data_IF_805382668973
#
_entry.id   IF_805382668973
#
_cell.length_a   1.000
_cell.length_b   1.000
_cell.length_c   1.000
_cell.angle_alpha   90.00
_cell.angle_beta   90.00
_cell.angle_gamma   90.00
#
_symmetry.space_group_name_H-M   'P 1'
#
loop_
_entity.id
_entity.type
_entity.pdbx_description
1 polymer ?
#
# COMPACT_ATOMS: atom_id res chain seq x y z
N UNK A 1 -47.36 -90.18 -118.23
CA UNK A 1 -46.81 -89.18 -119.07
C UNK A 1 -46.82 -88.01 -117.80
N UNK A 2 -46.23 -87.41 -118.23
CA UNK A 2 -45.05 -86.34 -117.31
C UNK A 2 -44.50 -86.67 -116.34
N UNK A 3 -43.27 -86.71 -116.57
CA UNK A 3 -42.02 -85.47 -117.09
C UNK A 3 -40.81 -85.02 -115.81
N UNK A 4 -40.23 -85.39 -115.41
CA UNK A 4 -38.95 -85.04 -114.22
C UNK A 4 -38.78 -83.63 -114.46
N UNK A 5 -38.66 -82.66 -113.37
CA UNK A 5 -38.06 -81.23 -113.20
C UNK A 5 -37.19 -81.95 -112.08
N UNK A 6 -35.44 -81.19 -112.89
CA UNK A 6 -34.40 -80.87 -112.16
C UNK A 6 -34.36 -79.35 -111.73
N UNK A 7 -34.40 -79.40 -110.82
CA UNK A 7 -34.02 -78.13 -110.08
C UNK A 7 -32.51 -77.82 -109.62
N UNK A 8 -31.86 -76.81 -109.73
CA UNK A 8 -30.15 -76.53 -109.80
C UNK A 8 -30.21 -76.33 -108.52
N UNK A 9 -28.89 -76.97 -108.12
CA UNK A 9 -28.89 -76.55 -106.50
C UNK A 9 -28.13 -74.97 -106.40
N UNK A 10 -28.84 -74.31 -105.61
CA UNK A 10 -28.12 -73.26 -105.25
C UNK A 10 -27.06 -73.57 -104.07
N UNK A 11 -25.82 -72.95 -104.57
CA UNK A 11 -25.01 -73.23 -103.26
C UNK A 11 -25.01 -71.28 -102.94
N UNK A 12 -24.48 -71.14 -101.02
CA UNK A 12 -24.62 -70.39 -100.39
C UNK A 12 -23.45 -70.10 -100.46
N UNK A 13 -22.37 -68.74 -100.70
CA UNK A 13 -20.88 -68.03 -100.28
C UNK A 13 -20.95 -67.86 -98.90
N UNK A 14 -19.67 -68.74 -98.34
CA UNK A 14 -19.41 -68.74 -96.65
C UNK A 14 -18.83 -66.99 -96.26
N UNK A 15 -19.56 -66.47 -95.66
CA UNK A 15 -19.08 -65.08 -94.80
C UNK A 15 -18.53 -65.54 -93.45
N UNK A 16 -17.40 -66.18 -93.21
CA UNK A 16 -16.75 -66.46 -92.50
C UNK A 16 -15.50 -65.56 -92.40
N UNK A 17 -15.34 -64.55 -92.70
CA UNK A 17 -14.01 -63.43 -92.68
C UNK A 17 -14.88 -62.02 -93.10
N UNK A 18 -15.44 -61.65 -91.88
CA UNK A 18 -15.85 -60.24 -91.98
C UNK A 18 -16.04 -59.83 -90.68
N UNK A 19 -15.20 -58.97 -90.35
CA UNK A 19 -15.03 -58.85 -88.74
C UNK A 19 -15.89 -57.86 -88.56
N UNK A 20 -16.57 -58.30 -87.53
CA UNK A 20 -17.95 -57.57 -86.98
C UNK A 20 -17.15 -56.96 -85.43
N UNK A 21 -17.11 -55.29 -85.78
CA UNK A 21 -17.03 -54.37 -84.71
C UNK A 21 -17.96 -54.82 -83.30
N UNK A 22 -17.74 -54.91 -82.10
CA UNK A 22 -18.67 -54.65 -81.10
C UNK A 22 -18.25 -53.13 -80.64
N UNK A 23 -19.23 -52.39 -80.28
CA UNK A 23 -19.12 -51.02 -79.37
C UNK A 23 -19.48 -51.97 -77.95
N UNK A 24 -18.66 -51.77 -76.73
CA UNK A 24 -18.91 -51.46 -75.84
C UNK A 24 -19.03 -49.86 -75.02
N UNK A 25 -20.49 -49.91 -74.84
CA UNK A 25 -20.61 -48.96 -73.77
C UNK A 25 -20.79 -48.56 -72.36
N UNK A 26 -20.21 -47.70 -71.94
CA UNK A 26 -20.16 -47.83 -70.47
C UNK A 26 -21.14 -46.41 -69.34
N UNK A 27 -22.20 -46.96 -68.91
CA UNK A 27 -22.29 -45.29 -68.36
C UNK A 27 -22.03 -45.38 -67.18
N UNK A 28 -21.53 -44.29 -66.84
CA UNK A 28 -21.14 -44.04 -64.88
C UNK A 28 -21.95 -42.12 -64.57
N UNK A 29 -22.75 -42.83 -63.45
CA UNK A 29 -23.71 -41.63 -62.67
C UNK A 29 -22.57 -40.76 -61.97
N UNK A 30 -22.80 -39.42 -62.19
CA UNK A 30 -22.79 -38.33 -61.58
C UNK A 30 -21.95 -38.22 -60.23
N UNK A 31 -20.95 -37.89 -60.10
CA UNK A 31 -20.73 -37.92 -58.15
C UNK A 31 -22.15 -36.75 -57.38
N UNK A 32 -22.34 -36.63 -55.82
CA UNK A 32 -23.61 -36.09 -55.61
C UNK A 32 -23.22 -35.44 -54.85
N UNK A 33 -22.55 -34.08 -55.05
CA UNK A 33 -22.25 -32.86 -54.43
C UNK A 33 -22.87 -32.54 -52.74
N UNK A 34 -21.96 -32.48 -51.90
CA UNK A 34 -22.34 -32.26 -50.53
C UNK A 34 -22.22 -30.83 -50.03
N UNK A 35 -23.28 -30.14 -49.36
CA UNK A 35 -22.71 -28.69 -48.92
C UNK A 35 -22.88 -28.70 -47.59
N UNK A 36 -22.03 -28.47 -46.39
CA UNK A 36 -22.04 -28.49 -45.09
C UNK A 36 -22.87 -26.97 -44.91
N UNK A 37 -24.02 -26.95 -44.28
CA UNK A 37 -24.85 -25.96 -43.92
C UNK A 37 -24.47 -26.12 -42.37
N UNK A 38 -24.61 -25.28 -41.88
CA UNK A 38 -24.60 -24.99 -40.55
C UNK A 38 -25.64 -23.95 -40.08
N UNK A 39 -26.87 -24.02 -38.95
CA UNK A 39 -27.33 -22.86 -38.35
C UNK A 39 -26.86 -23.15 -37.02
N UNK A 40 -26.53 -22.12 -36.23
CA UNK A 40 -26.71 -21.80 -34.55
C UNK A 40 -28.00 -20.56 -34.14
N UNK A 41 -28.63 -21.14 -33.10
CA UNK A 41 -30.08 -20.46 -32.76
C UNK A 41 -30.04 -19.83 -31.86
N UNK A 42 -28.54 -19.88 -30.75
CA UNK A 42 -28.65 -19.51 -29.62
C UNK A 42 -27.00 -18.78 -29.75
N UNK A 43 -27.33 -17.35 -29.70
CA UNK A 43 -25.99 -16.29 -29.39
C UNK A 43 -25.71 -15.46 -27.99
N UNK A 44 -24.53 -16.14 -27.09
CA UNK A 44 -24.21 -15.92 -25.66
C UNK A 44 -24.16 -14.47 -26.16
N UNK A 45 -24.33 -13.50 -25.47
CA UNK A 45 -24.07 -11.99 -24.81
C UNK A 45 -23.58 -11.67 -23.28
N UNK A 46 -22.02 -11.10 -23.39
CA UNK A 46 -21.79 -11.20 -22.41
C UNK A 46 -22.71 -9.86 -21.72
N UNK A 47 -23.32 -9.74 -20.47
CA UNK A 47 -23.75 -8.61 -19.81
C UNK A 47 -23.28 -8.80 -18.16
N UNK A 48 -22.47 -7.58 -18.32
CA UNK A 48 -22.06 -7.34 -16.53
C UNK A 48 -23.13 -6.18 -16.06
N UNK A 49 -23.26 -6.23 -15.16
CA UNK A 49 -24.22 -5.19 -14.06
C UNK A 49 -23.43 -5.05 -12.80
N UNK A 50 -23.41 -3.65 -12.32
CA UNK A 50 -22.71 -3.62 -10.87
C UNK A 50 -24.16 -2.64 -10.43
N UNK A 51 -24.32 -3.23 -8.89
CA UNK A 51 -25.04 -2.67 -8.34
C UNK A 51 -24.65 -1.29 -7.64
N UNK A 52 -25.33 -0.40 -7.66
CA UNK A 52 -25.00 1.29 -7.22
C UNK A 52 -25.58 0.92 -5.86
N UNK A 53 -24.59 1.77 -4.96
CA UNK A 53 -25.02 1.89 -3.61
C UNK A 53 -25.61 3.32 -3.71
N UNK A 54 -27.09 3.08 -3.14
CA UNK A 54 -27.86 4.31 -3.16
C UNK A 54 -27.48 4.68 -2.06
N UNK A 55 -27.02 6.25 -2.62
CA UNK A 55 -26.61 6.82 -0.94
C UNK A 55 -27.90 7.15 -0.14
N UNK A 56 -28.04 6.59 1.63
CA UNK A 56 -28.92 7.00 2.19
C UNK A 56 -29.16 8.39 1.99
N UNK A 57 -29.95 8.93 1.46
CA UNK A 57 -30.57 10.43 1.29
C UNK A 57 -30.78 10.50 2.61
N UNK A 58 -29.94 11.89 3.25
CA UNK A 58 -30.11 12.50 4.28
C UNK A 58 -31.36 12.50 4.53
N UNK A 59 -32.56 11.46 5.41
CA UNK A 59 -33.56 11.85 5.87
C UNK A 59 -34.05 13.37 7.03
N UNK A 60 -34.00 13.67 6.29
CA UNK A 60 -34.60 15.12 6.47
C UNK A 60 -35.49 15.10 7.91
N UNK A 61 -35.63 16.12 8.33
CA UNK A 61 -36.32 16.04 9.72
C UNK A 61 -37.64 15.33 9.44
N UNK A 62 -37.86 14.35 9.61
CA UNK A 62 -38.94 13.90 9.23
C UNK A 62 -40.33 14.64 9.82
N UNK A 63 -41.58 15.13 8.96
CA UNK A 63 -42.62 15.85 9.75
C UNK A 63 -43.49 14.45 10.15
N UNK A 64 -43.41 14.93 11.86
CA UNK A 64 -43.87 13.92 12.27
C UNK A 64 -45.29 14.93 13.26
N UNK A 65 -45.91 14.02 13.86
CA UNK A 65 -46.87 14.52 14.94
C UNK A 65 -46.26 14.51 16.36
N UNK A 66 -45.89 15.94 16.57
CA UNK A 66 -44.96 16.41 18.04
C UNK A 66 -46.01 15.88 19.18
N UNK A 67 -46.87 15.68 19.52
CA UNK A 67 -47.72 15.95 20.23
C UNK A 67 -47.96 14.17 20.85
N UNK A 68 -48.29 13.34 19.27
CA UNK A 68 -48.40 11.68 19.81
C UNK A 68 -47.20 11.35 19.96
N UNK A 69 -46.08 11.85 19.43
CA UNK A 69 -44.62 11.24 20.00
C UNK A 69 -44.43 11.69 21.33
N UNK A 70 -44.92 13.03 21.74
CA UNK A 70 -44.77 13.23 23.44
C UNK A 70 -45.28 12.62 24.45
N UNK A 71 -46.85 12.38 23.69
CA UNK A 71 -47.22 10.98 24.77
C UNK A 71 -46.59 10.00 24.57
N UNK A 72 -45.93 9.55 23.54
CA UNK A 72 -45.64 8.23 23.38
C UNK A 72 -44.26 8.12 24.33
N UNK A 73 -43.17 9.13 24.54
CA UNK A 73 -42.42 9.30 24.93
C UNK A 73 -42.07 9.59 26.74
N UNK A 74 -42.98 10.26 26.94
CA UNK A 74 -43.28 10.41 28.43
C UNK A 74 -44.06 9.36 29.08
N UNK A 75 -44.55 8.10 27.92
CA UNK A 75 -45.48 6.86 28.22
C UNK A 75 -44.19 5.99 28.80
N UNK A 76 -43.06 5.92 27.50
CA UNK A 76 -42.27 4.59 27.52
C UNK A 76 -41.13 5.36 28.40
N UNK A 77 -40.29 6.11 28.14
CA UNK A 77 -38.93 6.77 28.88
C UNK A 77 -38.90 7.03 30.62
N UNK A 78 -39.78 6.31 30.95
CA UNK A 78 -40.23 5.75 32.40
C UNK A 78 -39.58 4.94 33.09
N UNK A 79 -40.39 3.75 31.59
CA UNK A 79 -40.10 2.30 31.98
C UNK A 79 -38.95 1.55 31.72
N UNK A 80 -38.21 2.45 30.43
CA UNK A 80 -37.07 2.03 29.97
C UNK A 80 -35.59 2.18 30.78
N UNK A 81 -36.05 4.11 31.57
CA UNK A 81 -35.11 4.23 32.53
C UNK A 81 -35.26 3.40 33.66
N UNK A 82 -36.20 2.82 33.95
CA UNK A 82 -36.24 1.92 35.66
C UNK A 82 -35.57 0.56 34.78
N UNK A 83 -35.44 0.07 33.68
CA UNK A 83 -35.17 -1.43 33.13
C UNK A 83 -33.24 -1.12 32.51
N UNK A 84 -33.27 0.21 32.61
CA UNK A 84 -31.43 0.58 32.31
C UNK A 84 -30.67 1.02 33.59
N UNK A 85 -31.62 1.40 34.58
CA UNK A 85 -30.99 1.52 36.13
C UNK A 85 -30.60 0.14 36.82
N UNK A 86 -32.00 -0.88 36.73
CA UNK A 86 -31.85 -2.04 37.08
C UNK A 86 -30.97 -3.49 36.16
N UNK A 87 -30.21 -2.77 35.02
CA UNK A 87 -29.18 -3.45 34.01
C UNK A 87 -27.93 -2.54 34.24
N UNK A 88 -27.79 -1.61 35.22
CA UNK A 88 -26.47 -0.99 35.63
C UNK A 88 -26.20 -2.11 36.62
N UNK A 89 -26.98 -1.85 37.64
CA UNK A 89 -26.63 -2.59 38.72
C UNK A 89 -26.49 -4.43 39.16
N UNK A 90 -27.17 -5.16 37.32
CA UNK A 90 -27.23 -6.53 37.79
C UNK A 90 -25.77 -6.69 37.37
N UNK A 91 -24.98 -7.66 38.00
CA UNK A 91 -24.22 -8.56 37.81
C UNK A 91 -24.09 -9.93 36.98
N UNK A 92 -25.36 -9.73 36.05
CA UNK A 92 -25.85 -11.29 35.51
C UNK A 92 -24.47 -11.71 34.21
N UNK A 93 -23.94 -10.96 33.81
CA UNK A 93 -22.65 -11.32 32.99
C UNK A 93 -21.11 -10.95 33.47
N UNK A 94 -21.01 -10.50 34.89
CA UNK A 94 -19.68 -10.36 35.19
C UNK A 94 -19.05 -11.66 34.84
N UNK A 95 -18.35 -12.49 34.24
CA UNK A 95 -17.97 -13.80 34.00
C UNK A 95 -17.92 -14.40 32.54
N UNK A 96 -18.86 -13.52 31.57
CA UNK A 96 -18.90 -13.71 30.23
C UNK A 96 -17.14 -13.60 29.61
N UNK A 97 -16.84 -14.68 29.61
CA UNK A 97 -15.63 -14.47 29.00
C UNK A 97 -16.20 -15.10 27.26
N UNK A 98 -15.95 -15.05 26.12
CA UNK A 98 -16.54 -14.75 25.09
C UNK A 98 -15.33 -15.96 24.36
N UNK A 99 -15.32 -17.34 24.38
CA UNK A 99 -14.54 -18.00 23.88
C UNK A 99 -13.64 -17.10 22.63
N UNK A 100 -12.51 -17.11 22.78
CA UNK A 100 -11.60 -16.36 21.59
C UNK A 100 -11.26 -17.62 21.18
N UNK A 101 -11.24 -17.93 20.03
CA UNK A 101 -9.74 -19.16 19.31
C UNK A 101 -9.05 -19.06 19.82
N UNK A 102 -8.34 -20.17 19.97
CA UNK A 102 -7.12 -20.38 21.11
C UNK A 102 -6.10 -19.75 20.09
N UNK A 103 -5.60 -18.39 21.32
CA UNK A 103 -5.03 -17.22 21.03
C UNK A 103 -3.78 -17.87 20.73
N UNK A 104 -3.28 -18.39 19.54
CA UNK A 104 -1.55 -18.85 19.03
C UNK A 104 -1.30 -17.96 20.33
N UNK A 105 -0.15 -18.82 20.98
CA UNK A 105 -0.05 -18.14 22.20
C UNK A 105 2.08 -17.78 21.99
N UNK A 106 2.05 -17.19 20.77
CA UNK A 106 3.25 -17.53 20.24
C UNK A 106 3.58 -16.64 18.67
N UNK A 107 4.96 -15.26 19.27
CA UNK A 107 5.12 -14.71 17.73
C UNK A 107 6.01 -16.18 16.71
N UNK A 108 4.89 -16.05 15.36
CA UNK A 108 5.22 -17.20 14.40
C UNK A 108 6.17 -16.03 13.12
N UNK A 109 7.71 -16.73 12.89
CA UNK A 109 8.50 -15.82 11.69
C UNK A 109 7.23 -16.85 10.49
N UNK A 110 6.41 -16.16 9.66
CA UNK A 110 5.87 -16.69 8.66
C UNK A 110 6.81 -16.98 7.29
N UNK A 111 7.56 -15.86 6.33
CA UNK A 111 8.20 -16.01 5.41
C UNK A 111 9.23 -14.67 5.66
N UNK A 112 10.48 -15.49 4.82
CA UNK A 112 11.80 -14.84 4.72
C UNK A 112 11.47 -14.48 3.41
N UNK A 113 11.63 -13.03 3.21
CA UNK A 113 11.19 -12.67 1.77
C UNK A 113 12.98 -12.18 1.35
N UNK A 114 13.78 -12.87 0.36
CA UNK A 114 14.43 -13.05 -0.70
C UNK A 114 14.72 -12.35 -2.09
N UNK A 115 15.47 -11.51 -2.42
CA UNK A 115 15.42 -10.82 -3.70
C UNK A 115 16.95 -11.13 -4.50
N UNK A 116 16.84 -12.52 -5.57
CA UNK A 116 18.30 -12.77 -5.70
C UNK A 116 18.64 -11.86 -6.74
N UNK A 117 18.14 -10.71 -7.00
CA UNK A 117 18.38 -10.10 -8.05
C UNK A 117 19.23 -8.99 -7.67
N UNK A 118 18.57 -8.89 -6.30
CA UNK A 118 19.76 -7.62 -5.37
C UNK A 118 21.19 -7.32 -5.51
N UNK A 119 21.83 -6.43 -5.62
CA UNK A 119 23.23 -6.12 -5.18
C UNK A 119 23.64 -6.37 -3.55
N UNK A 120 24.59 -7.20 -3.49
CA UNK A 120 25.44 -7.76 -2.21
C UNK A 120 25.34 -6.22 -1.41
N UNK A 121 25.41 -4.91 -1.82
CA UNK A 121 25.64 -4.03 -1.13
C UNK A 121 24.30 -2.82 -0.73
N UNK A 122 22.81 -3.39 -1.46
CA UNK A 122 21.86 -3.23 -1.16
C UNK A 122 21.45 -3.38 0.51
N UNK A 123 20.58 -2.47 0.70
CA UNK A 123 20.00 -2.62 2.47
C UNK A 123 18.57 -2.49 1.76
N UNK A 124 17.75 -3.14 2.89
CA UNK A 124 16.05 -2.55 3.09
C UNK A 124 16.37 -1.13 3.27
N UNK A 125 15.32 -0.24 2.39
CA UNK A 125 15.15 0.90 3.15
C UNK A 125 14.08 1.24 3.12
N UNK A 126 12.89 0.80 2.67
CA UNK A 126 11.47 0.56 3.24
C UNK A 126 11.04 -0.19 2.46
N UNK A 127 9.64 -0.71 3.50
CA UNK A 127 8.62 -1.71 3.65
C UNK A 127 7.33 -0.96 3.49
N UNK A 128 6.54 -1.64 2.52
CA UNK A 128 4.79 -1.29 2.69
C UNK A 128 3.91 -2.18 2.48
N UNK A 129 2.86 -2.11 3.20
CA UNK A 129 1.68 -2.81 2.65
C UNK A 129 0.61 -2.71 1.66
N UNK A 130 0.22 -2.95 0.90
CA UNK A 130 -0.53 -2.23 -0.06
C UNK A 130 -2.21 -2.86 0.84
N UNK A 131 -3.09 -1.71 -0.01
CA UNK A 131 -4.63 -1.59 0.73
C UNK A 131 -5.31 -2.65 1.29
N UNK A 132 -4.66 -3.92 0.07
CA UNK A 132 -5.93 -5.78 0.35
C UNK A 132 -4.79 -6.17 1.71
N UNK A 133 -3.99 -5.64 2.03
CA UNK A 133 -3.09 -6.73 2.81
C UNK A 133 -2.46 -7.73 2.44
N UNK A 134 -2.92 -7.93 0.93
CA UNK A 134 -1.96 -9.30 0.22
C UNK A 134 -0.38 -9.02 -0.34
N UNK A 135 -0.23 -7.99 -0.42
CA UNK A 135 0.59 -7.54 -1.36
C UNK A 135 1.60 -6.59 -0.27
N UNK A 136 3.56 -7.03 -0.31
CA UNK A 136 3.94 -6.59 0.26
C UNK A 136 5.78 -5.74 -0.76
N UNK A 137 5.51 -4.47 -0.52
CA UNK A 137 6.80 -4.07 -1.38
C UNK A 137 7.50 -3.91 -0.47
N UNK A 138 8.75 -3.80 -0.99
CA UNK A 138 9.66 -3.59 -0.43
C UNK A 138 11.18 -2.71 -1.02
N UNK A 139 11.62 -1.91 -0.50
CA UNK A 139 12.80 -0.91 -1.43
C UNK A 139 14.35 -1.30 -1.15
N UNK A 140 15.09 -1.24 -2.63
CA UNK A 140 16.58 -1.64 -1.64
C UNK A 140 17.05 -0.32 -2.09
N UNK A 141 18.10 0.08 -1.58
CA UNK A 141 19.09 1.20 -1.32
C UNK A 141 20.68 0.76 -0.77
N UNK A 142 20.97 2.22 -0.89
CA UNK A 142 22.65 2.10 0.12
C UNK A 142 22.24 2.70 1.01
N UNK A 143 23.12 2.51 2.05
CA UNK A 143 22.58 3.76 3.54
C UNK A 143 23.92 5.00 3.67
N UNK A 144 24.98 4.64 2.83
CA UNK A 144 26.12 6.22 2.75
C UNK A 144 25.88 6.42 1.29
N UNK A 145 26.26 7.63 0.62
CA UNK A 145 26.30 8.38 0.40
C UNK A 145 27.16 9.57 -0.20
N UNK A 146 28.45 9.41 -0.66
CA UNK A 146 29.58 10.99 -0.73
C UNK A 146 29.11 12.27 -0.99
N UNK A 147 28.45 12.22 -2.35
CA UNK A 147 27.81 13.36 -3.20
C UNK A 147 26.39 12.87 -3.70
N UNK A 148 26.67 12.02 -5.15
CA UNK A 148 25.55 11.52 -5.98
C UNK A 148 25.63 9.98 -5.62
N UNK A 149 23.98 9.51 -6.21
CA UNK A 149 24.01 8.48 -6.01
C UNK A 149 24.06 7.40 -7.18
N UNK A 150 25.09 6.66 -7.12
CA UNK A 150 25.27 6.15 -8.59
C UNK A 150 25.02 4.34 -8.70
N UNK A 151 24.75 4.04 -7.10
CA UNK A 151 23.82 2.79 -6.97
C UNK A 151 22.73 2.56 -7.69
N UNK A 152 22.01 1.13 -8.39
CA UNK A 152 21.09 0.69 -8.71
C UNK A 152 20.10 0.44 -7.60
N UNK A 153 19.02 1.42 -7.41
CA UNK A 153 18.03 0.63 -6.48
C UNK A 153 17.01 0.01 -7.33
N UNK A 154 16.23 -0.64 -6.31
CA UNK A 154 15.64 -1.40 -6.72
C UNK A 154 13.92 -2.21 -6.07
N UNK A 155 13.01 -2.13 -6.62
CA UNK A 155 11.77 -2.25 -5.52
C UNK A 155 11.46 -3.48 -6.41
N UNK A 156 10.86 -4.64 -4.94
CA UNK A 156 10.70 -5.54 -5.18
C UNK A 156 9.16 -5.97 -4.22
N UNK A 157 8.53 -6.69 -5.03
CA UNK A 157 6.54 -6.87 -4.96
C UNK A 157 6.29 -8.49 -4.27
N UNK A 158 5.81 -9.13 -3.72
CA UNK A 158 5.24 -9.64 -3.13
C UNK A 158 3.86 -9.91 -2.57
N UNK A 159 3.33 -11.14 -3.39
CA UNK A 159 2.12 -11.18 -3.05
C UNK A 159 2.09 -12.36 -2.19
N UNK A 160 1.49 -12.49 -0.46
CA UNK A 160 2.06 -13.84 -0.03
C UNK A 160 0.58 -14.75 -0.01
N UNK A 161 -0.61 -14.25 -0.53
CA UNK A 161 -2.07 -14.66 -0.58
C UNK A 161 -2.24 -15.89 -1.91
N UNK A 162 -0.80 -15.74 -2.74
CA UNK A 162 -0.71 -16.42 -4.26
C UNK A 162 -0.66 -17.82 -4.09
N UNK A 163 -1.35 -19.15 -4.44
CA UNK A 163 -0.94 -20.71 -3.85
C UNK A 163 0.23 -20.41 -4.37
N UNK A 164 1.45 -20.24 -5.87
CA UNK A 164 2.29 -20.46 -6.19
C UNK A 164 3.26 -18.97 -5.63
N UNK A 165 2.87 -18.86 -4.37
CA UNK A 165 4.10 -18.34 -3.86
C UNK A 165 5.77 -18.77 -3.46
N UNK A 166 6.56 -17.95 -3.32
CA UNK A 166 8.47 -18.20 -3.52
C UNK A 166 8.83 -16.98 -3.06
N UNK A 167 9.24 -17.30 -1.41
CA UNK A 167 9.36 -16.15 -0.69
C UNK A 167 11.01 -16.20 -0.72
N UNK A 168 11.56 -16.38 -1.89
CA UNK A 168 12.88 -15.89 -2.43
C UNK A 168 13.15 -15.44 -4.08
N UNK A 169 11.63 -15.90 -4.46
CA UNK A 169 11.44 -14.81 -6.08
C UNK A 169 10.26 -14.07 -5.69
N UNK A 170 10.38 -12.64 -6.01
CA UNK A 170 9.61 -11.55 -5.75
C UNK A 170 8.73 -11.43 -7.10
N UNK A 171 6.93 -11.47 -6.69
CA UNK A 171 6.36 -11.34 -8.15
C UNK A 171 6.85 -10.48 -9.32
N UNK A 172 7.66 -9.44 -8.59
CA UNK A 172 7.76 -7.92 -10.02
C UNK A 172 8.86 -7.35 -8.77
N UNK A 173 10.54 -7.57 -10.03
CA UNK A 173 11.04 -6.38 -9.54
C UNK A 173 11.25 -5.31 -10.62
N UNK A 174 11.32 -4.06 -10.17
CA UNK A 174 11.80 -3.04 -11.06
C UNK A 174 13.22 -1.90 -9.96
N UNK A 175 14.14 -2.46 -11.26
CA UNK A 175 14.65 -1.39 -11.19
C UNK A 175 15.06 0.09 -11.16
N UNK A 176 15.49 0.72 -10.56
CA UNK A 176 15.61 2.11 -10.44
C UNK A 176 16.67 2.82 -10.76
N UNK A 177 17.22 4.03 -10.96
CA UNK A 177 18.39 4.54 -11.52
C UNK A 177 19.28 4.92 -10.62
N UNK A 178 18.47 4.68 -9.25
CA UNK A 178 19.05 5.21 -7.91
C UNK A 178 18.28 4.37 -6.73
N UNK A 179 19.10 5.15 -5.62
CA UNK A 179 18.50 4.40 -4.22
C UNK A 179 17.38 4.51 -4.07
N UNK A 180 16.15 3.95 -3.83
CA UNK A 180 15.16 4.00 -3.47
C UNK A 180 15.23 4.14 -1.68
N UNK A 181 14.62 5.36 -1.49
CA UNK A 181 14.61 5.64 -0.02
C UNK A 181 12.97 5.12 0.59
N UNK A 182 11.96 5.67 -0.07
CA UNK A 182 10.58 5.22 0.46
C UNK A 182 9.56 4.88 -0.40
N UNK A 183 8.78 4.14 0.06
CA UNK A 183 7.21 3.46 -0.61
C UNK A 183 5.83 3.80 0.00
N UNK A 184 5.60 3.99 -0.43
CA UNK A 184 3.78 4.26 -0.67
C UNK A 184 2.95 3.14 -1.45
N UNK A 185 2.30 2.18 -0.92
CA UNK A 185 1.10 2.09 -1.23
C UNK A 185 -0.08 3.55 -1.36
N UNK A 186 -1.01 3.12 -2.51
CA UNK A 186 -2.28 3.65 -2.54
C UNK A 186 -3.25 3.08 -1.40
N UNK A 187 -4.24 4.30 -0.75
CA UNK A 187 -5.09 3.85 0.66
C UNK A 187 -6.07 3.04 -0.25
N UNK A 188 -6.71 3.18 -1.08
CA UNK A 188 -7.79 2.99 -1.77
C UNK A 188 -7.31 1.64 -2.95
N UNK A 189 -7.34 2.13 -4.09
CA UNK A 189 -6.05 1.22 -5.05
C UNK A 189 -5.34 0.55 -4.45
N UNK A 190 -5.33 -0.87 -5.00
CA UNK A 190 -4.31 -1.58 -4.59
C UNK A 190 -3.16 -1.76 -5.45
N UNK A 191 -3.09 -1.76 -6.89
CA UNK A 191 -2.30 -1.46 -7.68
C UNK A 191 -1.75 -0.48 -8.46
N UNK A 192 -1.58 1.00 -7.06
CA UNK A 192 -0.93 1.75 -7.34
C UNK A 192 -0.31 2.16 -6.16
N UNK A 193 1.17 2.14 -6.59
CA UNK A 193 2.31 2.71 -5.13
C UNK A 193 3.08 3.68 -5.80
N UNK A 194 3.77 4.50 -5.06
CA UNK A 194 4.90 5.59 -5.20
C UNK A 194 6.11 5.26 -4.00
N UNK A 195 7.39 5.94 -4.98
CA UNK A 195 8.47 5.36 -4.62
C UNK A 195 9.35 6.55 -5.07
N UNK A 196 10.04 7.30 -3.60
CA UNK A 196 10.61 8.18 -3.48
C UNK A 196 12.20 7.85 -3.99
N UNK A 197 13.23 8.39 -4.79
CA UNK A 197 14.42 7.87 -4.94
C UNK A 197 15.56 8.88 -4.38
N UNK A 198 16.52 8.56 -3.55
CA UNK A 198 17.73 9.38 -3.33
C UNK A 198 18.20 11.14 -4.07
N UNK A 199 18.02 10.78 -5.20
CA UNK A 199 18.06 11.99 -6.28
C UNK A 199 16.68 13.12 -6.70
N UNK A 200 15.75 12.59 -5.55
CA UNK A 200 14.75 13.55 -5.63
C UNK A 200 13.37 13.45 -6.27
N UNK A 201 13.38 11.55 -7.42
CA UNK A 201 12.77 12.06 -8.33
C UNK A 201 11.54 11.22 -7.76
N UNK A 202 10.05 11.33 -7.87
CA UNK A 202 8.75 11.02 -7.47
C UNK A 202 8.54 9.97 -8.42
N UNK A 203 8.66 8.12 -8.55
CA UNK A 203 8.07 7.38 -9.24
C UNK A 203 6.82 6.78 -9.05
N UNK A 204 5.69 7.15 -9.91
CA UNK A 204 4.58 6.27 -9.31
C UNK A 204 4.05 5.30 -10.34
N UNK A 205 3.77 4.02 -9.83
CA UNK A 205 3.92 2.78 -10.65
C UNK A 205 2.39 2.14 -10.17
N UNK A 206 1.87 1.53 -11.74
CA UNK A 206 0.73 0.96 -11.55
C UNK A 206 1.04 -0.42 -11.90
N UNK A 207 0.55 -1.56 -10.77
CA UNK A 207 1.08 -2.91 -11.22
C UNK A 207 0.10 -3.29 -11.72
N UNK A 208 -1.25 -2.92 -12.13
CA UNK A 208 -2.16 -3.44 -13.31
C UNK A 208 -1.38 -3.46 -14.61
N UNK A 209 -0.20 -3.12 -14.67
CA UNK A 209 0.04 -2.98 -15.99
C UNK A 209 1.32 -4.38 -16.23
N UNK A 210 1.04 -5.52 -17.31
CA UNK A 210 1.77 -6.44 -16.96
C UNK A 210 3.23 -6.51 -17.94
N UNK A 211 2.93 -6.00 -18.86
CA UNK A 211 4.00 -5.30 -20.33
C UNK A 211 5.47 -4.64 -20.18
N UNK A 212 5.35 -3.38 -19.49
CA UNK A 212 6.68 -3.30 -19.05
C UNK A 212 6.09 -2.10 -17.56
N UNK A 213 7.38 -2.01 -16.67
CA UNK A 213 7.09 -1.26 -15.37
C UNK A 213 7.81 0.04 -15.71
N UNK A 214 7.08 0.59 -15.91
CA UNK A 214 7.82 2.06 -16.45
C UNK A 214 6.92 3.26 -15.63
N UNK A 215 7.73 4.41 -14.98
CA UNK A 215 6.92 5.41 -13.91
C UNK A 215 5.86 5.57 -14.66
N UNK A 216 4.84 5.40 -14.23
CA UNK A 216 3.47 6.40 -14.56
C UNK A 216 3.24 7.52 -14.29
N UNK A 217 3.96 8.00 -13.74
CA UNK A 217 4.49 9.70 -13.52
C UNK A 217 6.03 10.28 -12.97
N UNK A 218 6.86 10.72 -13.37
CA UNK A 218 7.48 11.15 -12.77
C UNK A 218 7.63 12.88 -12.17
N UNK A 219 8.25 12.57 -11.00
CA UNK A 219 8.15 14.23 -10.34
C UNK A 219 9.19 14.68 -10.93
N UNK A 220 9.27 14.85 -12.16
CA UNK A 220 10.56 15.92 -13.12
C UNK A 220 10.24 17.03 -13.51
N UNK A 221 10.80 18.19 -13.13
CA UNK A 221 10.24 19.41 -14.19
C UNK A 221 10.12 19.13 -15.45
N UNK A 222 8.84 18.85 -16.03
CA UNK A 222 7.89 19.22 -17.37
C UNK A 222 6.36 19.70 -17.10
N UNK A 223 6.11 20.68 -17.45
CA UNK A 223 5.10 21.39 -18.02
C UNK A 223 4.09 21.81 -17.37
N UNK A 224 3.65 23.12 -16.91
CA UNK A 224 1.87 23.35 -17.02
C UNK A 224 1.22 22.75 -17.87
N UNK A 225 0.49 22.29 -17.44
CA UNK A 225 -0.86 22.41 -18.21
C UNK A 225 -2.71 22.18 -17.07
N UNK A 226 -3.35 23.47 -16.78
CA UNK A 226 -4.60 23.18 -17.37
C UNK A 226 -5.82 22.33 -16.61
N UNK A 227 -5.96 23.10 -15.23
CA UNK A 227 -7.82 22.60 -14.49
C UNK A 227 -7.27 21.53 -13.68
N UNK A 228 -8.77 21.59 -12.62
CA UNK A 228 -8.25 20.80 -10.80
C UNK A 228 -9.50 19.73 -11.61
N UNK A 229 -8.47 18.50 -11.80
CA UNK A 229 -9.68 16.93 -11.68
C UNK A 229 -10.05 17.09 -10.31
N UNK A 230 -11.64 16.54 -10.37
CA UNK A 230 -12.28 16.54 -8.95
C UNK A 230 -12.21 15.33 -8.17
N UNK A 231 -11.09 14.61 -8.09
CA UNK A 231 -10.28 13.74 -6.76
C UNK A 231 -9.19 13.69 -7.36
N UNK A 232 -8.75 13.95 -6.23
CA UNK A 232 -7.03 14.50 -5.92
C UNK A 232 -6.06 13.30 -5.30
N UNK A 233 -5.72 12.45 -6.43
CA UNK A 233 -4.67 11.86 -5.56
C UNK A 233 -3.49 12.81 -5.02
N UNK A 234 -3.37 12.66 -3.71
CA UNK A 234 -1.49 13.66 -3.59
C UNK A 234 -0.86 13.06 -2.79
N UNK A 235 0.64 13.66 -3.42
CA UNK A 235 1.71 12.94 -2.92
C UNK A 235 2.45 14.03 -2.39
N UNK A 236 3.06 13.57 -0.83
CA UNK A 236 3.90 14.50 -0.41
C UNK A 236 5.77 14.25 -0.33
N UNK A 237 6.28 14.57 -0.58
CA UNK A 237 7.71 14.65 -0.66
C UNK A 237 8.23 15.66 0.13
N UNK A 238 9.50 15.39 0.94
CA UNK A 238 9.84 15.96 1.72
C UNK A 238 11.46 15.88 1.43
N UNK A 239 12.62 17.49 0.81
CA UNK A 239 13.86 17.30 0.74
C UNK A 239 14.55 17.22 1.87
N UNK A 240 16.08 16.88 1.66
CA UNK A 240 17.11 17.11 2.78
C UNK A 240 17.32 18.80 2.52
N UNK A 241 16.89 19.87 1.97
CA UNK A 241 16.82 21.13 2.35
C UNK A 241 16.17 21.84 2.78
N UNK A 242 15.15 20.96 3.43
CA UNK A 242 13.85 21.35 3.80
C UNK A 242 12.49 21.73 3.36
N UNK A 243 12.59 21.06 2.32
CA UNK A 243 11.44 21.65 1.55
C UNK A 243 10.63 20.45 1.39
N UNK A 244 8.77 20.87 1.42
CA UNK A 244 7.79 19.87 1.53
C UNK A 244 6.84 20.03 0.38
N UNK A 245 6.84 19.04 -0.52
CA UNK A 245 6.73 19.81 -2.37
C UNK A 245 5.40 18.89 -2.15
N UNK A 246 3.98 19.09 -2.50
CA UNK A 246 2.66 18.93 -2.94
C UNK A 246 2.17 18.11 -4.41
N UNK A 247 2.29 17.23 -4.64
CA UNK A 247 2.08 16.93 -6.09
C UNK A 247 1.00 16.36 -5.97
N UNK A 248 0.20 16.78 -7.10
CA UNK A 248 -1.72 15.92 -7.61
C UNK A 248 -1.09 15.01 -8.59
N UNK A 249 -1.43 13.59 -8.59
CA UNK A 249 -1.36 12.50 -9.78
C UNK A 249 -2.80 12.62 -10.16
N UNK A 250 -2.54 12.96 -11.39
CA UNK A 250 -3.60 12.58 -12.59
C UNK A 250 -3.29 11.41 -13.14
N UNK A 251 -4.46 10.02 -12.76
CA UNK A 251 -4.71 9.05 -13.68
C UNK A 251 -4.64 8.84 -14.88
N UNK A 252 -6.03 10.06 -15.31
CA UNK A 252 -6.04 9.78 -16.81
C UNK A 252 -5.15 10.46 -17.62
N UNK A 253 -4.54 11.58 -17.09
CA UNK A 253 -2.92 12.17 -17.84
C UNK A 253 -1.99 11.14 -17.73
N UNK A 254 -1.55 10.78 -16.61
CA UNK A 254 -0.53 10.07 -16.56
C UNK A 254 0.58 11.23 -16.04
N UNK A 255 0.50 12.28 -15.50
CA UNK A 255 1.19 13.15 -14.58
C UNK A 255 1.02 13.53 -13.26
N UNK A 256 2.11 14.20 -13.12
CA UNK A 256 2.01 14.87 -11.48
C UNK A 256 2.21 16.26 -11.85
N UNK A 257 1.43 16.94 -11.45
CA UNK A 257 1.57 18.57 -11.54
C UNK A 257 1.60 18.83 -10.10
N UNK A 258 2.86 19.61 -9.59
CA UNK A 258 2.84 20.40 -8.43
C UNK A 258 2.06 21.64 -8.30
N UNK A 259 1.34 21.21 -6.51
CA UNK A 259 0.28 21.92 -6.55
C UNK A 259 0.53 22.97 -5.50
N UNK A 260 1.69 22.62 -4.30
CA UNK A 260 2.06 23.55 -3.42
C UNK A 260 3.56 22.97 -2.79
N UNK A 261 3.93 24.01 -2.38
CA UNK A 261 5.36 23.87 -1.90
C UNK A 261 5.36 24.75 -0.88
N UNK A 262 5.89 23.92 0.43
CA UNK A 262 6.45 24.66 1.63
C UNK A 262 7.66 24.80 2.15
N UNK A 263 8.34 25.00 3.39
CA UNK A 263 9.22 25.13 3.48
C UNK A 263 9.33 25.45 5.26
N UNK A 264 10.75 24.69 5.63
CA UNK A 264 11.25 24.89 6.51
C UNK A 264 12.97 25.69 7.33
N UNK A 265 12.59 26.85 7.93
CA UNK A 265 13.73 27.78 7.80
C UNK A 265 14.86 27.40 8.66
N UNK A 266 15.72 27.83 9.02
CA UNK A 266 16.51 27.78 10.27
C UNK A 266 16.22 29.29 11.38
N UNK A 267 15.30 29.47 11.03
CA UNK A 267 14.53 30.56 12.44
C UNK A 267 13.55 29.47 12.62
N UNK A 268 13.22 28.68 12.46
CA UNK A 268 12.11 28.04 13.17
C UNK A 268 12.49 27.21 14.14
N UNK A 269 14.10 26.52 13.67
CA UNK A 269 14.62 25.77 14.41
C UNK A 269 14.44 26.73 16.29
N UNK A 270 14.13 26.08 17.15
CA UNK A 270 14.38 26.12 18.83
C UNK A 270 16.22 26.92 18.88
N UNK A 271 16.44 27.70 19.77
CA UNK A 271 17.24 29.14 19.99
C UNK A 271 18.53 27.77 20.60
N UNK A 272 17.74 26.75 21.84
CA UNK A 272 18.84 25.89 22.27
C UNK A 272 19.38 24.86 21.38
N UNK A 273 19.30 24.32 20.24
CA UNK A 273 19.38 23.36 19.37
C UNK A 273 20.09 24.11 18.14
N UNK A 274 20.24 25.79 18.26
CA UNK A 274 20.68 26.32 16.32
C UNK A 274 22.17 26.39 16.82
N UNK A 275 22.86 25.62 17.59
CA UNK A 275 24.18 25.89 17.87
C UNK A 275 24.79 24.92 16.74
N UNK A 276 24.35 23.94 15.78
CA UNK A 276 24.87 23.36 14.30
C UNK A 276 24.76 23.56 13.22
N UNK A 277 23.96 24.43 13.33
CA UNK A 277 23.80 24.82 11.90
C UNK A 277 23.75 26.08 11.50
N UNK A 278 24.48 26.09 9.92
CA UNK A 278 24.79 27.67 9.19
C UNK A 278 23.95 28.39 9.12
N UNK A 279 23.90 29.77 9.37
CA UNK A 279 22.34 30.52 8.97
C UNK A 279 22.06 30.00 7.68
N UNK A 280 22.89 29.74 6.68
CA UNK A 280 22.50 29.27 5.08
C UNK A 280 21.98 28.40 4.73
N UNK A 281 22.94 27.16 5.89
CA UNK A 281 22.40 25.73 5.66
C UNK A 281 20.59 25.52 5.98
N UNK A 282 19.25 24.78 5.02
CA UNK A 282 18.64 24.49 5.08
C UNK A 282 18.13 23.60 5.99
N UNK A 283 17.00 23.22 6.49
CA UNK A 283 16.61 22.11 7.48
C UNK A 283 16.71 20.66 7.50
N UNK A 284 17.66 19.92 7.37
CA UNK A 284 17.38 18.61 6.83
C UNK A 284 16.22 17.59 7.34
N UNK A 285 15.00 17.53 6.44
CA UNK A 285 13.78 16.67 6.63
C UNK A 285 14.38 14.80 6.81
N UNK A 286 13.79 14.02 7.91
CA UNK A 286 14.33 12.89 7.96
C UNK A 286 12.73 12.36 7.84
N UNK A 287 12.55 12.59 8.70
CA UNK A 287 10.73 11.92 8.66
C UNK A 287 9.42 12.81 8.35
N UNK A 288 8.49 12.33 7.95
CA UNK A 288 7.32 13.14 7.86
C UNK A 288 5.73 12.54 7.89
N UNK A 289 4.93 12.91 8.57
CA UNK A 289 3.69 12.34 8.74
C UNK A 289 2.56 12.84 8.69
N UNK A 290 1.52 12.89 8.47
CA UNK A 290 0.30 13.73 8.52
C UNK A 290 -0.84 13.18 9.69
N UNK A 291 -1.26 14.16 9.97
CA UNK A 291 -2.66 13.81 11.21
C UNK A 291 -3.79 13.29 10.30
N UNK A 292 -4.32 11.69 10.75
CA UNK A 292 -5.26 11.33 10.31
C UNK A 292 -6.65 11.92 10.54
N UNK A 293 -6.91 12.95 11.03
CA UNK A 293 -8.16 13.44 11.42
C UNK A 293 -8.28 14.64 10.43
N UNK A 294 -7.05 15.84 10.47
CA UNK A 294 -7.25 17.01 9.90
C UNK A 294 -5.51 16.60 8.93
N UNK A 295 -6.49 16.85 7.47
CA UNK A 295 -5.35 16.86 6.18
C UNK A 295 -4.57 18.11 6.17
N UNK A 296 -4.73 18.98 6.54
CA UNK A 296 -3.75 20.24 6.66
C UNK A 296 -2.60 20.53 7.70
N UNK A 297 -2.62 19.38 8.74
CA UNK A 297 -1.58 19.17 9.93
C UNK A 297 -0.83 17.94 9.44
N UNK A 298 0.23 18.64 9.43
CA UNK A 298 1.57 17.22 9.47
C UNK A 298 2.78 17.73 10.29
N UNK A 299 3.42 16.90 10.40
CA UNK A 299 5.03 16.39 11.54
C UNK A 299 5.66 16.19 10.65
N UNK A 300 6.81 17.15 11.12
CA UNK A 300 8.43 17.00 10.58
C UNK A 300 9.12 16.71 11.25
N UNK A 301 9.71 15.39 11.28
CA UNK A 301 11.34 14.78 12.02
C UNK A 301 12.52 15.68 11.26
N UNK A 302 13.22 16.54 11.69
CA UNK A 302 14.31 16.74 11.30
C UNK A 302 15.76 16.14 11.68
N UNK A 303 16.83 16.37 10.99
CA UNK A 303 17.87 15.54 11.27
C UNK A 303 18.86 16.44 12.49
N UNK A 304 18.66 17.74 12.52
CA UNK A 304 18.82 18.35 14.10
C UNK A 304 18.39 17.91 15.14
N UNK A 305 17.58 16.75 15.01
CA UNK A 305 16.65 16.52 16.41
C UNK A 305 15.44 17.19 17.06
N UNK A 306 15.54 18.07 15.96
CA UNK A 306 14.14 18.74 16.04
C UNK A 306 12.80 18.59 15.40
N UNK A 307 11.66 18.96 16.04
CA UNK A 307 10.43 18.40 15.53
C UNK A 307 9.59 19.46 15.10
N UNK A 308 9.07 19.45 14.22
CA UNK A 308 8.40 21.08 13.76
C UNK A 308 6.67 20.30 13.28
N UNK A 309 5.76 20.73 14.27
CA UNK A 309 4.58 20.98 13.78
C UNK A 309 4.13 22.12 12.98
N UNK A 310 3.54 21.38 11.28
CA UNK A 310 3.16 22.23 10.38
C UNK A 310 2.19 22.12 10.04
N UNK A 311 1.56 23.05 8.94
CA UNK A 311 0.12 23.17 9.07
C UNK A 311 0.30 23.93 7.17
N UNK A 312 -0.61 23.04 6.24
CA UNK A 312 -0.99 23.29 4.93
C UNK A 312 -2.08 25.08 4.96
N UNK A 313 -2.20 25.19 5.68
CA UNK A 313 -2.94 26.51 5.64
C UNK A 313 -1.70 27.68 5.93
N UNK A 314 -0.99 27.92 6.29
CA UNK A 314 -0.16 28.41 6.40
C UNK A 314 0.07 29.63 4.92
N UNK A 315 -0.54 31.11 4.89
CA UNK A 315 0.30 31.97 3.67
C UNK A 315 0.82 32.54 3.74
N UNK A 316 1.72 32.48 4.69
CA UNK A 316 3.02 32.87 4.86
C UNK A 316 4.03 32.83 3.61
N UNK A 317 4.27 33.49 2.91
CA UNK A 317 5.39 33.69 1.41
C UNK A 317 6.83 33.55 2.10
N UNK A 318 7.37 32.25 1.29
CA UNK A 318 8.96 32.94 1.44
C UNK A 318 9.35 33.52 0.27
N UNK A 319 10.43 33.97 0.54
CA UNK A 319 11.57 34.61 -0.76
C UNK A 319 11.71 33.74 -1.96
N UNK A 320 12.02 32.23 -1.42
CA UNK A 320 12.34 31.48 -2.39
C UNK A 320 11.02 30.37 -2.83
N UNK A 321 11.40 30.32 -4.59
CA UNK A 321 10.53 30.28 -5.61
C UNK A 321 10.99 28.79 -5.65
N UNK A 322 10.44 27.48 -5.89
CA UNK A 322 10.85 26.13 -6.36
C UNK A 322 10.10 25.85 -7.75
N UNK A 323 10.57 25.63 -8.79
CA UNK A 323 10.01 25.57 -10.11
C UNK A 323 8.73 26.26 -10.56
N UNK A 324 9.10 27.88 -9.94
CA UNK A 324 8.20 28.64 -10.36
C UNK A 324 6.42 28.69 -9.52
N UNK A 325 6.55 27.70 -8.11
CA UNK A 325 5.88 27.96 -7.37
C UNK A 325 6.64 28.87 -6.03
N UNK A 326 5.93 29.65 -5.47
CA UNK A 326 6.48 29.92 -4.22
C UNK A 326 6.66 30.15 -3.05
N UNK A 327 7.61 29.08 -2.27
CA UNK A 327 7.24 28.38 -0.79
C UNK A 327 6.60 29.29 -0.09
N UNK A 328 5.76 28.43 0.91
CA UNK A 328 5.22 29.28 1.77
C UNK A 328 5.79 28.56 3.35
N UNK A 329 6.05 29.70 4.35
CA UNK A 329 6.11 28.95 5.65
C UNK A 329 5.12 27.77 6.12
N UNK A 330 5.61 26.82 7.13
CA UNK A 330 4.55 25.50 7.05
C UNK A 330 4.50 25.88 8.87
N UNK A 331 5.40 26.20 9.58
CA UNK A 331 6.22 25.81 10.73
C UNK A 331 4.66 26.76 11.70
N UNK A 332 4.19 26.03 12.16
CA UNK A 332 3.57 26.59 13.30
C UNK A 332 3.97 25.94 14.62
N UNK A 333 4.39 25.28 15.39
CA UNK A 333 4.91 25.04 16.66
C UNK A 333 6.43 24.36 16.77
N UNK A 334 7.03 24.25 17.48
CA UNK A 334 8.00 23.20 17.94
C UNK A 334 7.50 22.29 19.25
N UNK A 335 7.98 21.12 18.65
CA UNK A 335 8.20 20.00 20.45
C UNK A 335 9.50 19.94 20.83
N UNK A 336 9.36 19.11 22.13
CA UNK A 336 10.62 19.18 22.38
C UNK A 336 11.57 18.61 22.08
N UNK A 337 13.23 18.68 21.70
CA UNK A 337 13.50 18.30 20.45
C UNK A 337 14.23 16.86 21.36
N UNK A 338 14.58 16.21 20.22
CA UNK A 338 15.40 15.05 20.51
C UNK A 338 17.01 15.49 20.57
N UNK A 339 17.88 14.87 20.46
CA UNK A 339 19.74 14.84 21.06
C UNK A 339 20.31 14.35 19.33
N UNK A 340 19.25 13.33 19.26
CA UNK A 340 20.06 12.94 17.81
C UNK A 340 19.38 13.32 16.54
N UNK A 341 19.37 13.00 15.88
CA UNK A 341 18.86 12.80 14.30
C UNK A 341 17.38 12.22 14.31
N UNK A 342 16.36 12.78 14.08
CA UNK A 342 14.66 11.74 14.05
C UNK A 342 14.83 10.81 13.28
N UNK A 343 14.57 9.88 13.10
CA UNK A 343 14.11 9.02 12.31
C UNK A 343 12.81 8.71 12.07
N UNK A 344 12.39 8.89 12.64
CA UNK A 344 10.90 8.72 12.86
C UNK A 344 9.85 9.34 13.93
N UNK A 345 8.68 9.85 12.82
CA UNK A 345 8.15 10.65 13.78
C UNK A 345 6.46 10.62 13.23
N UNK A 346 5.38 10.21 14.27
CA UNK A 346 4.15 9.67 13.38
C UNK A 346 3.24 9.99 14.44
N UNK A 347 2.11 10.46 13.49
CA UNK A 347 0.68 10.56 14.37
C UNK A 347 -0.01 9.40 14.98
N UNK A 348 -0.17 9.26 16.60
CA UNK A 348 -1.13 8.01 16.44
C UNK A 348 -2.43 7.72 15.51
N UNK A 349 -3.27 6.58 15.34
CA UNK A 349 -3.67 6.36 14.47
C UNK A 349 -5.02 6.31 15.49
N UNK A 350 -5.07 6.63 16.22
CA UNK A 350 -6.41 6.38 17.53
C UNK A 350 -6.48 7.98 18.40
N UNK A 351 -5.45 8.49 18.37
CA UNK A 351 -5.61 9.59 19.02
C UNK A 351 -5.33 10.85 18.14
N UNK A 352 -5.97 11.94 17.92
CA UNK A 352 -5.81 13.03 17.60
C UNK A 352 -4.35 13.82 18.39
N UNK A 353 -4.41 13.67 19.62
CA UNK A 353 -3.13 14.88 19.74
C UNK A 353 -1.79 13.81 20.61
N UNK A 354 -1.85 12.32 19.84
CA UNK A 354 -0.97 11.81 20.74
C UNK A 354 0.14 12.05 19.52
N UNK A 355 2.10 11.65 19.55
CA UNK A 355 3.03 11.68 18.86
C UNK A 355 4.32 10.60 19.33
N UNK A 356 4.27 10.07 18.16
CA UNK A 356 5.56 9.40 18.68
C UNK A 356 6.88 9.92 17.78
N UNK A 357 7.80 9.86 18.58
CA UNK A 357 9.08 9.85 17.77
C UNK A 357 10.26 8.94 17.98
N UNK A 358 10.92 8.33 17.51
CA UNK A 358 12.09 7.69 17.63
C UNK A 358 13.35 8.60 16.74
N UNK A 359 14.51 8.91 17.17
CA UNK A 359 15.63 9.50 17.45
C UNK A 359 16.79 8.34 17.53
N UNK A 360 18.27 8.73 16.62
CA UNK A 360 19.49 8.20 16.93
C UNK A 360 20.43 8.08 18.14
N UNK A 361 19.88 8.88 19.09
CA UNK A 361 19.62 8.64 20.63
C UNK A 361 19.08 8.18 21.78
N UNK A 362 18.88 6.66 20.53
CA UNK A 362 17.89 5.64 21.15
C UNK A 362 16.86 6.00 22.67
N UNK A 363 16.24 7.07 22.13
CA UNK A 363 14.92 7.74 23.05
C UNK A 363 14.18 7.37 21.63
N UNK A 364 13.05 6.57 22.67
CA UNK A 364 11.62 6.91 22.35
C UNK A 364 10.76 7.84 22.67
N UNK A 365 10.06 8.54 22.51
CA UNK A 365 9.25 9.70 22.82
C UNK A 365 7.82 9.68 22.48
N UNK A 366 7.01 9.79 23.77
CA UNK A 366 5.21 10.16 23.22
C UNK A 366 5.17 11.85 23.45
N UNK A 367 4.20 12.22 22.80
CA UNK A 367 4.17 13.48 22.74
C UNK A 367 2.69 14.05 22.80
N UNK A 368 2.13 14.53 23.34
CA UNK A 368 0.97 15.22 23.73
C UNK A 368 1.18 17.12 22.65
N UNK A 369 -0.02 17.28 21.56
CA UNK A 369 0.22 18.33 20.92
C UNK A 369 -0.81 19.21 22.13
N UNK A 370 -1.11 18.91 23.15
CA UNK A 370 -1.85 19.42 24.52
C UNK A 370 -0.61 20.37 25.49
N UNK A 371 0.75 19.27 25.18
CA UNK A 371 1.75 19.92 25.98
C UNK A 371 3.03 19.94 24.99
N UNK A 372 3.36 20.88 24.66
CA UNK A 372 4.24 20.55 23.41
C UNK A 372 5.51 20.85 24.08
N UNK A 373 5.85 21.01 25.05
CA UNK A 373 7.10 21.85 25.64
C UNK A 373 7.66 20.38 26.35
N UNK A 374 7.52 19.08 26.35
CA UNK A 374 7.82 18.01 27.44
C UNK A 374 7.03 16.93 26.74
N UNK A 375 8.05 15.93 26.53
CA UNK A 375 7.11 14.56 26.10
C UNK A 375 6.55 14.42 27.34
N UNK A 376 5.05 13.55 27.40
CA UNK A 376 4.40 12.36 28.06
C UNK A 376 5.03 11.50 28.23
N UNK A 377 6.03 11.07 27.88
CA UNK A 377 6.98 9.82 28.27
C UNK A 377 8.29 9.68 26.87
N UNK A 378 9.04 9.03 27.71
CA UNK A 378 10.73 8.77 27.42
C UNK A 378 10.61 7.17 27.63
N UNK A 379 11.00 6.72 26.75
CA UNK A 379 11.94 5.36 27.24
C UNK A 379 12.86 5.07 26.08
N UNK A 380 13.77 4.29 26.94
CA UNK A 380 15.30 4.34 26.50
C UNK A 380 15.41 2.93 26.13
N UNK A 381 15.63 2.87 24.87
CA UNK A 381 15.93 1.18 24.55
C UNK A 381 17.46 1.32 24.93
N UNK A 382 17.90 0.49 25.52
CA UNK A 382 19.43 -0.27 25.13
C UNK A 382 20.11 -0.58 24.24
N UNK A 383 19.19 -0.74 23.20
CA UNK A 383 20.18 -1.09 22.00
C UNK A 383 19.47 0.54 21.01
N UNK A 384 20.48 0.83 19.69
CA UNK A 384 20.43 1.62 18.86
C UNK A 384 19.11 1.29 17.94
N UNK A 385 18.26 2.03 18.10
CA UNK A 385 16.74 2.22 17.84
C UNK A 385 16.95 2.68 15.75
N UNK A 386 16.15 1.81 15.67
CA UNK A 386 16.61 2.13 13.97
C UNK A 386 15.72 2.47 13.05
N UNK A 387 14.01 2.26 13.16
CA UNK A 387 12.70 2.82 13.18
C UNK A 387 11.62 2.21 14.37
N UNK A 388 10.59 2.71 13.94
CA UNK A 388 10.00 2.90 15.00
C UNK A 388 8.04 2.84 14.22
N UNK A 389 6.75 2.28 14.96
CA UNK A 389 5.72 2.75 14.28
C UNK A 389 4.85 2.54 15.29
N UNK A 390 3.48 3.21 15.42
CA UNK A 390 2.11 2.51 16.11
C UNK A 390 1.71 0.89 15.14
N UNK A 391 1.25 0.73 16.61
CA UNK A 391 0.01 -0.20 16.41
C UNK A 391 -1.28 0.34 15.79
N UNK A 392 -1.40 -0.30 14.25
CA UNK A 392 -3.01 -0.02 13.68
C UNK A 392 -4.00 -0.61 14.89
N UNK A 393 -4.27 -1.33 15.29
CA UNK A 393 -4.65 -2.06 16.35
C UNK A 393 -5.21 -1.36 17.40
N UNK A 394 -4.03 -0.75 18.10
CA UNK A 394 -4.08 -1.30 19.62
C UNK A 394 -3.51 0.09 20.01
N UNK A 395 -4.14 1.01 20.98
CA UNK A 395 -3.81 3.31 20.80
C UNK A 395 -2.48 3.08 21.80
N UNK A 396 -2.51 1.93 22.15
CA UNK A 396 -0.86 1.96 23.28
C UNK A 396 0.08 1.54 23.06
N UNK A 397 0.02 0.44 22.13
CA UNK A 397 0.80 -0.36 21.62
C UNK A 397 2.07 0.21 20.28
N UNK A 398 3.07 -0.07 20.10
CA UNK A 398 3.83 0.40 19.25
C UNK A 398 5.11 -0.52 18.81
N UNK A 399 6.16 -0.35 18.16
CA UNK A 399 6.73 -1.51 17.57
C UNK A 399 8.29 -0.12 17.40
N UNK A 400 9.48 -1.35 17.95
CA UNK A 400 10.14 -0.50 17.32
C UNK A 400 11.59 -1.28 16.93
N UNK A 401 12.17 -1.33 15.72
CA UNK A 401 13.29 -2.08 15.20
C UNK A 401 14.69 -1.61 15.77
N UNK A 402 15.60 -2.34 15.76
CA UNK A 402 17.15 -2.61 16.76
C UNK A 402 18.29 -2.49 15.88
N UNK A 403 19.17 -1.92 16.36
CA UNK A 403 20.56 -2.54 15.89
C UNK A 403 20.92 -3.73 15.59
N UNK A 404 20.47 -4.22 16.52
CA UNK A 404 20.87 -6.39 16.55
C UNK A 404 19.98 -7.01 15.12
N UNK A 405 19.02 -6.11 15.08
CA UNK A 405 17.79 -6.84 14.11
C UNK A 405 16.75 -6.74 14.48
N UNK A 406 16.64 -7.03 16.02
CA UNK A 406 15.95 -7.39 16.72
C UNK A 406 14.36 -6.38 16.48
N UNK A 407 13.25 -6.49 16.81
CA UNK A 407 12.07 -5.67 16.66
C UNK A 407 11.34 -5.90 18.42
N UNK A 408 11.58 -5.08 19.26
CA UNK A 408 11.11 -4.41 20.52
C UNK A 408 9.57 -3.92 20.60
N UNK A 409 8.34 -4.78 21.05
CA UNK A 409 7.35 -4.07 21.39
C UNK A 409 6.89 -3.50 22.59
N UNK A 410 6.45 -2.49 22.90
CA UNK A 410 6.08 -1.89 23.60
C UNK A 410 4.79 -1.70 24.05
N UNK A 411 4.50 -1.59 25.65
CA UNK A 411 2.66 -1.33 25.65
C UNK A 411 3.30 -0.04 26.51
N UNK A 412 2.57 0.95 26.54
CA UNK A 412 2.07 1.83 27.32
C UNK A 412 1.28 1.87 28.33
N UNK A 413 0.44 1.08 28.33
CA UNK A 413 -0.57 0.50 29.57
C UNK A 413 0.05 0.00 30.88
N UNK A 414 1.07 -1.10 30.13
CA UNK A 414 1.66 -1.83 31.38
C UNK A 414 2.48 -0.83 32.49
N UNK A 415 2.52 -0.94 33.65
CA UNK A 415 3.17 -0.36 34.62
C UNK A 415 5.00 -0.53 34.32
N UNK A 416 5.12 -1.07 33.80
CA UNK A 416 6.87 -1.09 32.66
C UNK A 416 6.94 -1.01 31.64
N UNK A 417 6.20 0.51 31.15
CA UNK A 417 6.15 1.25 29.80
C UNK A 417 7.79 1.51 29.61
N UNK A 418 8.75 1.23 29.95
CA UNK A 418 10.42 1.50 29.90
C UNK A 418 10.71 0.41 29.06
N UNK A 419 10.14 -0.67 29.36
CA UNK A 419 10.82 -1.99 29.16
C UNK A 419 9.71 -2.84 28.20
N UNK A 420 10.37 -3.27 27.03
CA UNK A 420 9.52 -3.74 25.86
C UNK A 420 8.75 -5.16 26.38
N UNK A 421 7.45 -5.36 26.32
CA UNK A 421 6.89 -6.23 26.80
C UNK A 421 6.93 -7.70 26.05
N UNK A 422 7.48 -7.58 24.74
CA UNK A 422 7.98 -8.28 24.05
C UNK A 422 9.29 -8.72 22.88
N UNK A 423 10.13 -9.22 22.54
CA UNK A 423 11.05 -8.97 21.16
C UNK A 423 11.74 -9.97 20.52
N UNK A 424 10.96 -9.53 18.90
CA UNK A 424 11.13 -10.70 18.45
C UNK A 424 12.51 -11.04 17.99
N UNK A 425 12.98 -12.29 17.82
CA UNK A 425 14.75 -12.13 17.33
C UNK A 425 15.05 -12.32 16.06
N UNK A 426 15.80 -11.85 15.30
CA UNK A 426 16.23 -12.29 13.95
C UNK A 426 16.02 -13.79 13.49
N UNK A 427 15.96 -13.59 12.74
CA UNK A 427 15.18 -14.74 11.89
C UNK A 427 16.98 -16.30 11.76
N UNK A 428 17.55 -15.04 10.89
CA UNK A 428 18.84 -15.77 10.66
C UNK A 428 20.36 -15.02 11.52
N UNK A 429 20.97 -14.71 10.78
CA UNK A 429 21.85 -13.78 10.43
C UNK A 429 21.23 -12.10 11.10
N UNK A 430 22.12 -11.87 11.96
CA UNK A 430 21.81 -10.38 13.16
C UNK A 430 22.38 -9.05 11.64
N UNK A 431 21.54 -8.58 11.50
CA UNK A 431 21.86 -7.28 11.04
C UNK A 431 21.01 -6.26 11.55
N UNK A 432 20.96 -5.14 11.88
CA UNK A 432 20.31 -3.96 11.84
C UNK A 432 18.96 -3.79 11.05
N UNK A 433 17.78 -3.86 12.00
CA UNK A 433 15.84 -3.53 11.08
C UNK A 433 16.67 -2.20 10.58
N UNK A 434 16.49 -2.37 9.41
CA UNK A 434 16.12 -0.68 8.79
C UNK A 434 14.87 0.18 8.40
N UNK A 435 13.54 -1.16 8.46
CA UNK A 435 12.13 -0.63 8.12
C UNK A 435 11.07 -1.79 8.89
N UNK A 436 10.23 -1.09 9.23
CA UNK A 436 9.31 -1.91 9.60
C UNK A 436 7.76 -1.17 9.16
N UNK A 437 7.24 -2.36 9.25
CA UNK A 437 5.87 -1.42 8.30
C UNK A 437 4.40 -2.62 9.15
N UNK A 438 3.39 -2.43 9.90
CA UNK A 438 2.27 -3.28 10.17
C UNK A 438 1.40 -3.24 9.33
N UNK A 439 0.92 -4.30 8.58
CA UNK A 439 -0.01 -4.30 8.00
C UNK A 439 -1.45 -3.91 8.31
N UNK A 440 -2.38 -2.96 7.44
CA UNK A 440 -3.08 -2.33 8.08
C UNK A 440 -4.46 -3.56 7.85
N UNK A 441 -4.89 -4.30 7.45
CA UNK A 441 -5.63 -5.31 6.66
C UNK A 441 -5.79 -6.68 8.44
N UNK A 442 -4.63 -7.32 7.62
CA UNK A 442 -4.31 -8.12 8.69
C UNK A 442 -3.26 -7.90 9.49
N UNK A 443 -3.56 -7.23 11.30
CA UNK A 443 -3.24 -6.69 11.95
C UNK A 443 -2.26 -7.44 12.59
N UNK A 444 -2.28 -8.71 12.42
CA UNK A 444 -1.56 -9.91 13.12
C UNK A 444 0.13 -9.53 12.48
N UNK A 445 0.28 -8.99 11.18
CA UNK A 445 1.49 -9.16 10.06
C UNK A 445 1.70 -7.94 10.55
N UNK A 446 3.32 -8.48 10.86
CA UNK A 446 4.65 -7.10 10.55
C UNK A 446 5.83 -8.00 9.46
N UNK A 447 5.71 -6.32 8.64
CA UNK A 447 7.10 -6.72 7.93
C UNK A 447 8.24 -5.93 8.20
N UNK A 448 9.31 -6.49 8.17
CA UNK A 448 10.61 -5.94 8.82
C UNK A 448 11.45 -6.07 7.67
N UNK A 449 12.14 -5.22 7.31
CA UNK A 449 13.37 -5.15 6.90
C UNK A 449 14.76 -5.09 7.52
N UNK A 450 15.94 -5.41 6.63
CA UNK A 450 17.38 -5.21 7.42
C UNK A 450 18.32 -4.96 6.73
N UNK A 451 19.19 -4.65 7.18
CA UNK A 451 20.71 -4.07 6.23
C UNK A 451 21.63 -5.50 5.64
N UNK A 452 20.63 -6.33 5.61
CA UNK A 452 21.16 -7.50 4.49
C UNK A 452 20.53 -7.63 3.34
N UNK A 453 19.99 -6.55 3.21
CA UNK A 453 18.73 -6.83 1.87
C UNK A 453 17.10 -7.61 1.92
N UNK A 454 17.34 -8.21 3.16
CA UNK A 454 16.51 -9.46 3.63
C UNK A 454 15.17 -8.81 4.01
N UNK A 455 14.13 -9.30 3.50
CA UNK A 455 13.04 -8.65 4.11
C UNK A 455 12.11 -10.01 4.61
N UNK A 456 11.71 -9.74 5.76
CA UNK A 456 10.55 -10.69 6.64
C UNK A 456 9.21 -10.60 6.86
N UNK A 457 8.37 -11.05 7.50
CA UNK A 457 7.28 -11.61 7.47
C UNK A 457 6.51 -12.16 8.74
N UNK A 458 6.73 -11.70 9.92
CA UNK A 458 6.30 -12.18 11.08
C UNK A 458 4.34 -12.17 11.45
N UNK A 459 4.10 -12.82 11.59
CA UNK A 459 2.30 -13.34 12.99
C UNK A 459 3.36 -12.86 14.13
N UNK A 460 2.53 -11.63 14.47
CA UNK A 460 2.72 -11.69 15.40
C UNK A 460 1.38 -11.97 16.12
N UNK A 461 1.44 -12.76 17.44
CA UNK A 461 -0.04 -13.02 17.74
C UNK A 461 -0.97 -12.10 18.23
N UNK A 462 -1.93 -12.18 18.15
CA UNK A 462 -3.20 -11.40 18.07
C UNK A 462 -2.74 -11.28 20.20
N UNK A 463 -1.98 -10.70 20.51
CA UNK A 463 -1.54 -10.68 22.04
C UNK A 463 -2.63 -10.24 22.89
N UNK A 464 -3.00 -11.22 23.51
CA UNK A 464 -4.39 -11.55 24.35
C UNK A 464 -5.08 -9.98 24.85
N UNK A 465 -6.19 -9.70 23.81
CA UNK A 465 -6.77 -8.54 25.28
C UNK A 465 -6.89 -8.90 26.32
N UNK A 466 -5.87 -7.81 26.83
CA UNK A 466 -6.28 -7.36 28.23
C UNK A 466 -7.81 -6.54 28.71
N UNK A 467 -8.21 -7.56 29.95
CA UNK A 467 -9.71 -6.75 30.22
C UNK A 467 -9.54 -5.30 30.06
N UNK A 468 -10.97 -4.92 29.96
CA UNK A 468 -11.29 -3.37 30.04
C UNK A 468 -11.01 -3.02 31.49
N UNK A 469 -10.65 -1.87 31.92
CA UNK A 469 -10.22 -1.38 33.21
C UNK A 469 -11.80 -1.39 34.19
N UNK A 470 -11.43 -2.46 35.17
CA UNK A 470 -12.67 -2.65 36.44
C UNK A 470 -12.45 -1.04 37.08
#
# INVERSE_FOLDING_TARGET
MFSGHDEEASSFPSTWKTEQSQASDGTQTDEVGTEESECQVIEQIEAGVQTEEEENKSLGTPQYDEASLSEFLTRITPKVLRELDRQARSQAFLGYGAVQEEAASGVRLLHTLRCSHSDPECVVSSVAWSSTGSVIGVTFGAMEHQDWCGHRGAIAVWNINRSDFDANQPERTIEASSCVLSLAFHPSNPALFAAGTFNGEILVYDLSRTEEVTPLALGGVRGRDGAPPRAHHTLTATTTTGQVLVWSLSLTKQQLTLKAGYMVRTQDIPRGVRTQVGEDSGVGIAAASYSHDDPTLFLLGGEGGSLFLCSANSEAPTVMDFSGIGLRRCVTSCLAPHTGKVLEAQFSPHHHHALLSAASDSQIRLYSLLQPNKPVTTTHSEEQVTCAQWSPTRPLVFAAGLGSGRVALYDLDTRSSRQPFLTLATPEKAAPATALCFNHRNMSLLGVGDALGEGWGVAAPPSGCLPTPG
#
